data_IF_868515725409
#
_entry.id   IF_868515725409
#
_cell.length_a   1.000
_cell.length_b   1.000
_cell.length_c   1.000
_cell.angle_alpha   90.00
_cell.angle_beta   90.00
_cell.angle_gamma   90.00
#
_symmetry.space_group_name_H-M   'P 1'
#
loop_
_entity.id
_entity.type
_entity.pdbx_description
1 polymer ?
#
# COMPACT_ATOMS: atom_id res chain seq x y z
N UNK A 1 30.84 11.11 -0.44
CA UNK A 1 29.53 10.84 -0.14
C UNK A 1 28.60 11.30 0.51
N UNK A 2 27.49 11.52 0.19
CA UNK A 2 26.27 12.69 0.50
C UNK A 2 25.83 11.57 1.48
N UNK A 3 25.41 11.74 3.33
CA UNK A 3 24.76 11.49 3.83
C UNK A 3 23.33 11.29 3.26
N UNK A 4 22.23 10.12 2.45
CA UNK A 4 21.11 9.93 2.20
C UNK A 4 20.36 10.24 3.54
N UNK A 5 19.84 11.62 3.71
CA UNK A 5 19.06 11.28 4.45
C UNK A 5 17.72 10.36 4.92
N UNK A 6 17.02 10.16 5.84
CA UNK A 6 16.18 9.11 6.09
C UNK A 6 15.02 9.33 5.08
N UNK A 7 14.52 11.00 5.22
CA UNK A 7 13.91 11.39 3.95
C UNK A 7 13.44 10.99 2.59
N UNK A 8 14.82 10.58 1.97
CA UNK A 8 14.66 9.76 0.77
C UNK A 8 14.73 8.40 0.58
N UNK A 9 14.55 7.53 1.96
CA UNK A 9 14.28 6.37 1.44
C UNK A 9 13.38 5.62 1.27
N UNK A 10 13.35 4.55 0.54
CA UNK A 10 11.58 4.44 0.05
C UNK A 10 12.19 4.23 -1.13
N UNK A 11 11.59 2.95 -2.04
CA UNK A 11 11.47 2.69 -3.34
C UNK A 11 9.73 3.62 -4.53
N UNK A 12 9.31 4.03 -3.61
CA UNK A 12 7.92 4.61 -3.95
C UNK A 12 8.51 6.94 -3.91
N UNK A 13 8.55 7.11 -5.63
CA UNK A 13 8.22 8.42 -5.55
C UNK A 13 7.34 8.53 -6.26
N UNK A 14 6.40 9.29 -5.89
CA UNK A 14 5.07 10.24 -6.64
C UNK A 14 6.12 11.96 -7.25
N UNK A 15 5.30 12.17 -8.59
CA UNK A 15 5.92 13.05 -8.85
C UNK A 15 7.31 12.83 -10.03
N UNK A 16 7.76 11.55 -9.82
CA UNK A 16 9.34 11.03 -10.32
C UNK A 16 8.40 9.93 -11.40
N UNK A 17 7.13 9.56 -11.69
CA UNK A 17 6.71 8.70 -12.71
C UNK A 17 6.79 9.40 -13.98
N UNK A 18 6.60 9.15 -14.81
CA UNK A 18 6.52 9.56 -16.86
C UNK A 18 5.04 10.37 -16.87
N UNK A 19 4.45 9.62 -16.29
CA UNK A 19 2.93 9.59 -16.04
C UNK A 19 2.22 10.17 -14.59
N UNK A 20 2.62 11.04 -13.78
CA UNK A 20 1.57 11.60 -12.93
C UNK A 20 0.22 11.68 -13.06
N UNK A 21 -0.30 11.74 -13.32
CA UNK A 21 -1.50 11.70 -14.16
C UNK A 21 -2.48 10.23 -13.93
N UNK A 22 -1.55 9.14 -14.83
CA UNK A 22 -1.55 7.94 -14.85
C UNK A 22 -1.86 7.36 -14.05
N UNK A 23 -1.24 7.50 -12.99
CA UNK A 23 -0.26 6.90 -11.55
C UNK A 23 -1.77 7.35 -10.48
N UNK A 24 -2.33 8.78 -10.52
CA UNK A 24 -2.77 9.50 -9.74
C UNK A 24 -4.17 8.75 -9.98
N UNK A 25 -4.65 8.49 -11.30
CA UNK A 25 -5.79 7.50 -11.66
C UNK A 25 -5.86 6.30 -11.24
N UNK A 26 -4.66 5.29 -10.91
CA UNK A 26 -4.20 4.21 -10.76
C UNK A 26 -4.44 3.74 -9.40
N UNK A 27 -3.99 4.95 -8.50
CA UNK A 27 -4.10 5.17 -6.63
C UNK A 27 -5.61 4.76 -6.32
N UNK A 28 -6.49 6.08 -7.47
CA UNK A 28 -7.56 5.98 -6.94
C UNK A 28 -8.46 5.25 -7.76
N UNK A 29 -8.46 4.07 -8.63
CA UNK A 29 -8.77 3.30 -8.75
C UNK A 29 -8.35 1.75 -7.91
N UNK A 30 -7.43 1.49 -7.28
CA UNK A 30 -7.06 1.02 -6.41
C UNK A 30 -7.72 0.71 -5.34
N UNK A 31 -8.02 2.53 -4.60
CA UNK A 31 -8.81 2.62 -3.45
C UNK A 31 -10.16 2.31 -3.85
N UNK A 32 -10.59 2.78 -5.06
CA UNK A 32 -12.48 2.02 -5.20
C UNK A 32 -12.69 0.87 -5.18
N UNK A 33 -11.73 0.25 -6.30
CA UNK A 33 -12.06 -1.58 -6.45
C UNK A 33 -12.00 -2.16 -5.27
N UNK A 34 -11.05 -1.84 -3.83
CA UNK A 34 -10.91 -2.97 -2.80
C UNK A 34 -11.64 -2.26 -1.81
N UNK A 35 -12.33 -1.49 -1.65
CA UNK A 35 -12.81 -0.69 -0.58
C UNK A 35 -13.97 -1.66 0.36
N UNK A 36 -14.72 -2.39 -0.51
CA UNK A 36 -15.85 -3.27 0.12
C UNK A 36 -14.86 -4.26 1.30
N UNK A 37 -13.76 -4.89 0.31
CA UNK A 37 -13.03 -5.53 1.34
C UNK A 37 -12.36 -5.19 2.22
N UNK A 38 -11.68 -3.90 2.02
CA UNK A 38 -11.15 -3.10 3.25
C UNK A 38 -12.24 -2.82 4.48
N UNK A 39 -13.08 -2.37 3.91
CA UNK A 39 -14.05 -2.16 5.50
C UNK A 39 -14.52 -3.83 6.37
N UNK A 40 -14.74 -4.77 5.21
CA UNK A 40 -14.11 -5.90 6.40
C UNK A 40 -13.01 -6.11 7.12
N UNK A 41 -12.40 -6.16 6.61
CA UNK A 41 -10.82 -5.87 6.93
C UNK A 41 -10.63 -5.06 8.07
N UNK A 42 -11.02 -3.49 8.10
CA UNK A 42 -10.46 -2.87 9.19
C UNK A 42 -12.36 -3.48 10.15
N UNK A 43 -13.25 -3.52 9.94
CA UNK A 43 -13.81 -4.16 10.70
C UNK A 43 -13.84 -5.67 11.82
N UNK A 44 -13.00 -6.25 11.34
CA UNK A 44 -12.43 -7.60 11.46
C UNK A 44 -11.45 -7.21 12.53
N UNK A 45 -9.91 -5.87 11.84
CA UNK A 45 -9.51 -5.63 12.74
C UNK A 45 -9.71 -5.10 14.37
N UNK A 46 -11.23 -4.79 14.18
CA UNK A 46 -11.46 -4.03 15.46
C UNK A 46 -11.56 -2.62 15.82
N UNK A 47 -11.57 -2.02 14.24
CA UNK A 47 -12.01 -0.52 14.22
C UNK A 47 -13.56 -0.35 14.22
N UNK A 48 -13.78 0.62 15.18
CA UNK A 48 -15.14 0.95 15.59
C UNK A 48 -15.58 3.04 15.35
N UNK A 49 -16.68 2.98 15.27
CA UNK A 49 -17.05 4.34 15.55
C UNK A 49 -16.27 4.78 16.76
N UNK A 50 -16.35 6.33 16.62
CA UNK A 50 -15.06 7.27 18.03
C UNK A 50 -14.04 7.27 18.02
N UNK A 51 -13.33 6.04 17.00
CA UNK A 51 -11.80 5.49 17.19
C UNK A 51 -11.17 7.33 16.59
N UNK A 52 -9.99 7.37 17.00
CA UNK A 52 -9.02 8.33 16.64
C UNK A 52 -7.79 7.36 15.81
N UNK A 53 -7.86 7.66 14.54
CA UNK A 53 -7.19 6.57 12.94
C UNK A 53 -6.46 7.67 12.71
N UNK A 54 -4.99 7.01 12.36
CA UNK A 54 -4.18 7.55 12.18
C UNK A 54 -3.82 6.25 10.19
N UNK A 55 -3.76 7.00 9.37
CA UNK A 55 -3.46 6.72 7.88
C UNK A 55 -1.87 6.96 7.53
N UNK A 56 -1.32 6.37 7.57
CA UNK A 56 0.38 6.48 7.35
C UNK A 56 0.66 6.28 5.91
N UNK A 57 1.29 6.96 5.04
CA UNK A 57 1.25 6.93 4.10
C UNK A 57 0.33 6.43 2.94
N UNK A 58 -1.13 7.45 3.60
CA UNK A 58 -1.69 7.93 3.17
C UNK A 58 -2.06 8.15 1.83
N UNK A 59 -0.95 8.73 0.84
CA UNK A 59 -1.42 8.92 -0.36
C UNK A 59 -2.06 10.35 -0.40
N UNK A 60 -2.64 9.55 -1.83
CA UNK A 60 -4.59 10.82 -2.58
C UNK A 60 -5.31 10.92 -1.42
N UNK A 61 -4.90 10.44 -0.12
CA UNK A 61 -6.54 10.68 0.69
C UNK A 61 -7.73 10.15 1.14
N UNK A 62 -8.04 9.33 -0.38
CA UNK A 62 -9.11 8.62 -0.72
C UNK A 62 -9.30 7.48 0.13
N UNK A 63 -8.46 6.82 0.45
CA UNK A 63 -8.45 5.44 1.94
C UNK A 63 -9.46 6.36 3.17
N UNK A 64 -8.23 7.51 3.29
CA UNK A 64 -8.44 8.29 4.60
C UNK A 64 -10.14 8.73 4.46
N UNK A 65 -10.44 9.05 3.78
CA UNK A 65 -12.09 9.93 3.49
C UNK A 65 -12.76 8.69 3.91
N UNK A 66 -12.35 7.14 3.34
CA UNK A 66 -13.49 6.32 3.87
C UNK A 66 -13.26 5.58 5.19
N UNK A 67 -12.07 5.97 5.87
CA UNK A 67 -11.84 5.70 7.47
C UNK A 67 -12.90 6.72 7.83
N UNK A 68 -12.81 7.84 7.38
CA UNK A 68 -13.16 8.88 8.52
C UNK A 68 -14.72 8.53 8.43
N UNK A 69 -15.39 8.45 7.10
CA UNK A 69 -16.86 7.96 7.10
C UNK A 69 -17.60 6.29 7.94
N UNK A 70 -16.12 5.34 7.84
CA UNK A 70 -16.30 4.62 9.07
C UNK A 70 -16.27 5.04 10.57
N UNK A 71 -15.41 5.57 10.92
CA UNK A 71 -15.59 6.07 12.25
C UNK A 71 -16.08 7.25 12.84
N UNK A 72 -17.19 8.13 11.86
CA UNK A 72 -18.28 8.37 12.10
C UNK A 72 -17.59 9.71 12.99
N UNK A 73 -18.15 9.60 14.77
CA UNK A 73 -17.25 10.53 15.47
C UNK A 73 -16.31 10.36 15.51
N UNK A 74 -15.14 9.79 14.69
CA UNK A 74 -13.74 9.92 15.45
C UNK A 74 -13.57 10.87 14.77
N UNK A 75 -12.27 10.88 14.26
CA UNK A 75 -11.02 11.05 13.55
C UNK A 75 -10.27 10.93 12.37
N UNK A 76 -9.85 11.23 11.72
CA UNK A 76 -8.89 10.60 11.07
C UNK A 76 -7.72 11.34 10.86
N UNK A 77 -6.28 11.18 11.01
CA UNK A 77 -5.21 11.66 10.65
C UNK A 77 -4.17 11.07 9.52
N UNK A 78 -4.37 11.81 8.45
CA UNK A 78 -3.92 11.42 6.82
C UNK A 78 -2.47 11.71 7.22
N UNK A 79 -1.42 10.87 7.14
CA UNK A 79 0.37 11.40 7.10
C UNK A 79 0.98 10.46 5.47
N UNK A 80 1.41 11.85 4.53
CA UNK A 80 2.55 11.51 3.56
C UNK A 80 3.82 12.31 3.61
N UNK A 81 4.27 11.29 3.29
CA UNK A 81 6.15 12.33 3.01
C UNK A 81 5.89 13.42 1.72
N UNK A 82 4.40 13.06 0.68
CA UNK A 82 4.50 13.46 -0.33
C UNK A 82 3.61 14.62 -0.69
N UNK A 83 3.98 15.97 -1.01
CA UNK A 83 2.98 16.91 -0.40
C UNK A 83 2.06 17.24 -1.55
N UNK A 84 2.35 16.86 -2.80
CA UNK A 84 1.99 16.82 -4.12
C UNK A 84 0.30 15.99 -3.35
N UNK A 85 0.57 14.75 -2.81
CA UNK A 85 -0.41 13.66 -3.04
C UNK A 85 -1.59 13.85 -1.80
N UNK A 86 -0.49 14.88 -1.03
CA UNK A 86 -1.27 15.79 0.57
C UNK A 86 -2.13 16.99 -0.24
N UNK A 87 -1.65 17.47 -0.93
CA UNK A 87 -2.56 18.56 -1.89
C UNK A 87 -3.42 17.73 -2.11
N UNK A 88 -3.72 16.69 -3.17
CA UNK A 88 -4.93 16.02 -3.94
C UNK A 88 -5.58 15.17 -2.89
N UNK A 89 -5.18 15.12 -1.66
CA UNK A 89 -6.14 14.36 -0.11
C UNK A 89 -6.57 15.61 0.03
N UNK A 90 -6.56 17.13 0.47
CA UNK A 90 -6.95 18.07 0.54
C UNK A 90 -8.19 18.35 -0.12
N UNK A 91 -7.95 18.03 -1.38
CA UNK A 91 -9.10 18.19 -2.38
C UNK A 91 -10.14 16.85 -2.37
N UNK A 92 -9.60 15.71 -2.43
CA UNK A 92 -10.21 14.54 -2.08
C UNK A 92 -11.29 14.55 -0.68
N UNK A 93 -10.78 15.08 0.44
CA UNK A 93 -11.42 15.29 1.89
C UNK A 93 -13.04 16.65 0.98
N UNK A 94 -12.66 17.98 0.44
CA UNK A 94 -13.90 18.27 0.03
C UNK A 94 -14.63 17.64 -0.70
N UNK A 95 -14.06 16.73 -1.70
CA UNK A 95 -15.04 16.17 -2.80
C UNK A 95 -15.78 15.33 -1.82
N UNK A 96 -15.28 14.53 -1.18
CA UNK A 96 -16.02 13.33 0.07
C UNK A 96 -16.64 14.05 0.62
N UNK A 97 -16.79 15.53 1.48
CA UNK A 97 -17.47 15.86 2.37
C UNK A 97 -17.01 14.97 3.76
N UNK A 98 -16.01 14.81 3.65
CA UNK A 98 -15.24 13.91 4.85
C UNK A 98 -14.65 14.95 5.95
N UNK A 99 -15.64 15.80 6.58
CA UNK A 99 -15.14 16.69 7.96
C UNK A 99 -14.19 16.60 8.67
N UNK A 100 -14.24 15.16 9.46
CA UNK A 100 -13.96 14.49 10.68
C UNK A 100 -12.09 13.83 9.94
N UNK A 101 -11.68 14.33 8.45
CA UNK A 101 -10.37 13.82 8.20
C UNK A 101 -9.57 15.17 7.85
N UNK A 102 -8.18 15.03 8.59
CA UNK A 102 -7.16 16.49 8.43
C UNK A 102 -5.75 15.54 7.84
N UNK A 103 -5.19 16.10 7.15
CA UNK A 103 -3.81 15.50 6.50
C UNK A 103 -2.67 16.54 6.69
N UNK A 104 -1.43 15.66 6.67
CA UNK A 104 -0.32 16.68 6.98
C UNK A 104 0.62 15.96 6.41
N UNK A 105 1.68 16.81 5.61
CA UNK A 105 3.30 15.90 5.47
C UNK A 105 3.98 15.33 6.70
N UNK A 106 4.47 14.63 6.36
CA UNK A 106 5.27 13.38 7.16
C UNK A 106 5.90 12.60 7.02
N UNK A 107 6.82 12.24 7.62
CA UNK A 107 7.79 10.61 7.80
C UNK A 107 7.62 9.83 8.28
N UNK A 108 7.47 9.03 8.10
CA UNK A 108 7.34 7.70 8.82
C UNK A 108 8.48 7.25 9.38
N UNK A 109 9.68 8.01 9.16
CA UNK A 109 10.75 7.31 10.15
C UNK A 109 10.76 8.38 11.05
N UNK A 110 10.07 9.44 11.16
CA UNK A 110 10.62 10.63 11.95
C UNK A 110 8.45 11.33 12.04
N UNK A 111 8.12 10.56 13.05
CA UNK A 111 6.57 11.21 13.13
C UNK A 111 6.48 11.96 14.23
N UNK A 112 6.27 13.04 14.01
CA UNK A 112 6.14 14.37 14.99
C UNK A 112 4.51 14.09 15.12
N UNK A 113 4.56 13.24 15.95
CA UNK A 113 2.92 13.37 16.18
C UNK A 113 3.00 12.86 17.54
N UNK A 114 1.97 13.17 18.57
CA UNK A 114 1.73 12.60 20.06
C UNK A 114 1.86 10.99 19.99
N UNK A 115 2.40 11.08 21.60
CA UNK A 115 2.70 9.63 21.82
C UNK A 115 1.17 8.99 22.59
N UNK A 116 0.60 7.96 22.41
CA UNK A 116 -0.42 7.00 22.81
C UNK A 116 -2.14 8.09 22.17
N UNK A 117 -1.58 8.79 20.94
CA UNK A 117 -2.78 9.22 20.81
C UNK A 117 -3.96 8.67 19.60
N UNK A 118 -3.77 7.53 18.88
CA UNK A 118 -4.39 6.85 17.82
C UNK A 118 -4.92 5.45 18.71
N UNK A 119 -6.25 4.92 18.52
CA UNK A 119 -6.56 4.11 18.82
C UNK A 119 -6.48 3.44 17.61
N UNK A 120 -6.36 3.44 16.23
CA UNK A 120 -6.36 2.53 15.64
C UNK A 120 -5.05 3.10 14.43
N UNK A 121 -4.02 2.40 13.68
CA UNK A 121 -3.14 2.78 12.78
C UNK A 121 -3.33 2.15 11.60
N UNK A 122 -3.63 2.56 10.61
CA UNK A 122 -3.89 1.84 9.07
C UNK A 122 -2.31 2.08 8.10
N UNK A 123 -1.86 1.42 7.79
CA UNK A 123 -0.87 0.92 6.71
C UNK A 123 -0.66 0.35 5.26
N UNK A 124 -1.46 0.89 4.30
CA UNK A 124 -1.80 0.58 3.09
C UNK A 124 -0.70 0.19 2.15
N UNK A 125 -0.13 -1.01 1.47
CA UNK A 125 0.63 -0.88 0.43
C UNK A 125 2.05 0.02 0.66
N UNK A 126 2.38 0.03 1.73
CA UNK A 126 3.72 0.80 2.25
C UNK A 126 4.79 0.21 2.56
N UNK A 127 4.68 -0.62 3.42
CA UNK A 127 5.96 -1.64 3.82
C UNK A 127 6.77 -1.75 3.12
N UNK A 128 6.31 -2.63 1.63
CA UNK A 128 6.35 -2.89 0.47
C UNK A 128 7.68 -1.79 0.15
N UNK A 129 7.43 -0.69 0.35
CA UNK A 129 8.40 0.56 -0.02
C UNK A 129 9.26 0.72 0.75
N UNK A 130 9.44 0.40 2.27
CA UNK A 130 10.45 1.06 3.41
C UNK A 130 11.73 0.03 3.03
N UNK A 131 12.98 0.90 3.36
CA UNK A 131 13.74 0.74 3.71
C UNK A 131 14.30 0.22 4.46
N UNK A 132 13.35 0.56 5.74
CA UNK A 132 14.19 0.17 7.57
C UNK A 132 12.60 0.18 7.77
N UNK A 133 12.11 -0.69 7.56
CA UNK A 133 10.45 -1.22 8.20
C UNK A 133 10.71 -0.93 9.95
N UNK A 134 11.65 -1.60 10.64
CA UNK A 134 11.65 -2.01 11.77
C UNK A 134 11.78 -0.40 12.46
N UNK A 135 11.89 0.89 12.46
CA UNK A 135 11.87 2.04 12.26
C UNK A 135 10.20 2.41 12.46
N UNK A 136 10.29 2.11 11.07
CA UNK A 136 8.71 2.51 11.07
C UNK A 136 7.82 1.67 12.13
N UNK A 137 7.75 0.65 12.37
CA UNK A 137 6.84 0.02 13.41
C UNK A 137 7.67 0.79 14.89
N UNK A 138 8.34 1.16 15.01
CA UNK A 138 8.65 1.61 16.39
C UNK A 138 8.31 2.71 16.38
N UNK A 139 8.26 3.82 15.37
CA UNK A 139 7.23 4.80 15.31
C UNK A 139 5.94 4.58 15.30
N UNK A 140 5.68 4.11 14.59
CA UNK A 140 3.82 3.53 14.47
C UNK A 140 3.67 3.23 16.05
N UNK A 141 4.57 2.00 17.10
CA UNK A 141 4.20 1.63 18.39
C UNK A 141 3.82 3.05 19.50
N UNK A 142 4.73 3.97 19.12
CA UNK A 142 5.14 4.83 20.10
C UNK A 142 3.42 5.67 19.96
N UNK A 143 3.29 5.85 18.52
CA UNK A 143 1.72 6.83 18.87
C UNK A 143 0.25 6.11 18.76
N UNK A 144 0.93 4.69 18.94
CA UNK A 144 -0.77 3.91 19.34
C UNK A 144 -0.69 4.04 20.89
N UNK A 145 -1.93 4.26 21.53
CA UNK A 145 -2.55 4.01 22.88
C UNK A 145 -2.03 2.75 23.39
N UNK A 146 -1.64 2.27 24.47
CA UNK A 146 -2.22 0.95 24.92
C UNK A 146 -3.06 0.50 24.56
N UNK A 147 -3.20 -0.96 23.97
CA UNK A 147 -4.34 -2.05 23.53
C UNK A 147 -4.62 -0.95 22.04
N UNK A 148 -4.33 -0.17 21.59
CA UNK A 148 -4.49 0.08 20.30
C UNK A 148 -4.06 -0.76 19.11
N UNK A 149 -4.63 -0.74 18.03
CA UNK A 149 -4.14 -2.15 16.76
C UNK A 149 -3.69 -0.85 15.38
N UNK A 150 -2.33 -1.60 15.01
CA UNK A 150 -1.85 -1.77 13.57
C UNK A 150 -2.55 -2.30 12.70
N UNK A 151 -2.92 -2.04 11.82
CA UNK A 151 -3.69 -3.04 10.42
C UNK A 151 -3.10 -2.70 9.45
N UNK A 152 -2.21 -3.18 9.03
CA UNK A 152 -1.03 -3.73 8.10
C UNK A 152 -1.47 -4.19 6.57
N UNK A 153 -2.03 -3.55 5.19
CA UNK A 153 -2.04 -4.27 4.05
C UNK A 153 -1.05 -4.17 3.37
N UNK A 154 -0.52 -5.69 3.03
CA UNK A 154 0.66 -5.45 1.54
C UNK A 154 0.42 -6.72 1.27
N UNK A 155 1.41 -6.61 -0.16
CA UNK A 155 1.50 -7.77 -0.42
C UNK A 155 3.05 -8.86 -0.73
N UNK A 156 3.04 -9.65 -1.33
CA UNK A 156 3.78 -10.82 -1.68
C UNK A 156 3.68 -11.09 -2.94
N UNK A 157 4.82 -11.05 -3.79
CA UNK A 157 5.03 -11.58 -4.72
C UNK A 157 4.76 -12.97 -5.45
N UNK A 158 5.44 -13.84 -4.14
CA UNK A 158 4.85 -15.46 -4.30
C UNK A 158 3.53 -15.81 -4.46
N UNK A 159 2.46 -14.54 -4.48
CA UNK A 159 1.22 -15.12 -3.86
C UNK A 159 0.33 -13.83 -5.03
N UNK A 160 1.36 -14.05 -6.48
CA UNK A 160 0.68 -13.34 -7.78
C UNK A 160 0.45 -14.62 -8.53
N UNK A 161 -0.58 -14.94 -9.11
CA UNK A 161 -0.92 -15.76 -10.23
C UNK A 161 -1.51 -15.09 -11.55
N UNK A 162 -1.27 -16.04 -12.39
CA UNK A 162 -1.62 -15.76 -13.82
C UNK A 162 -2.01 -16.94 -14.96
N UNK A 163 -3.45 -17.17 -15.24
CA UNK A 163 -3.67 -18.24 -16.44
C UNK A 163 -4.20 -17.31 -17.83
N UNK A 164 -3.44 -18.07 -18.68
CA UNK A 164 -2.57 -19.24 -19.10
C UNK A 164 -1.23 -18.78 -18.49
N UNK A 165 -0.97 -19.75 -18.27
CA UNK A 165 0.78 -20.13 -17.42
C UNK A 165 1.65 -19.47 -18.61
N UNK A 166 2.46 -18.25 -18.08
CA UNK A 166 3.19 -17.07 -19.30
C UNK A 166 4.62 -16.99 -18.25
N UNK A 167 5.47 -18.21 -18.83
CA UNK A 167 6.89 -17.64 -18.74
C UNK A 167 7.12 -16.67 -18.57
N UNK A 168 6.97 -15.35 -19.17
CA UNK A 168 6.65 -13.60 -19.38
C UNK A 168 6.90 -13.48 -18.52
N UNK A 169 5.50 -13.51 -17.79
CA UNK A 169 4.99 -12.42 -16.70
C UNK A 169 5.05 -13.17 -15.25
N UNK A 170 5.68 -14.42 -15.01
CA UNK A 170 7.15 -14.46 -14.28
C UNK A 170 8.06 -13.95 -14.34
N UNK A 171 8.91 -13.98 -15.24
CA UNK A 171 9.85 -13.19 -15.67
C UNK A 171 9.92 -11.96 -15.67
N UNK A 172 8.74 -11.31 -15.96
CA UNK A 172 8.85 -9.87 -15.61
C UNK A 172 8.67 -8.96 -14.21
N UNK A 173 7.65 -10.37 -13.43
CA UNK A 173 7.23 -9.96 -11.87
C UNK A 173 8.90 -10.42 -11.06
N UNK A 174 9.40 -10.70 -11.97
CA UNK A 174 10.93 -11.01 -10.71
C UNK A 174 11.85 -10.12 -11.21
N UNK A 175 11.73 -9.42 -12.34
CA UNK A 175 12.65 -8.45 -13.01
C UNK A 175 12.46 -7.02 -12.29
N UNK A 176 11.04 -6.85 -11.72
CA UNK A 176 10.42 -5.82 -11.19
C UNK A 176 10.39 -5.91 -9.80
N UNK A 177 10.34 -6.73 -9.15
CA UNK A 177 10.64 -7.09 -7.88
C UNK A 177 12.01 -6.68 -7.47
N UNK A 178 12.89 -6.86 -7.87
CA UNK A 178 14.63 -7.15 -8.52
C UNK A 178 14.75 -5.54 -8.15
N UNK A 179 14.23 -4.76 -9.15
CA UNK A 179 14.11 -3.72 -9.51
C UNK A 179 13.71 -2.80 -7.97
N UNK A 180 12.64 -2.90 -7.23
CA UNK A 180 12.63 -2.19 -6.43
C UNK A 180 13.26 -2.43 -5.08
N UNK A 181 13.72 -3.91 -4.97
CA UNK A 181 14.77 -4.11 -3.94
C UNK A 181 15.94 -2.80 -4.19
N UNK A 182 16.69 -2.78 -5.55
CA UNK A 182 17.65 -2.08 -5.27
C UNK A 182 17.36 -0.47 -5.45
N UNK A 183 16.11 -0.13 -5.25
CA UNK A 183 15.73 0.93 -4.84
C UNK A 183 15.29 1.16 -3.12
N UNK A 184 15.16 0.33 -2.33
CA UNK A 184 15.26 -0.38 -0.96
C UNK A 184 13.78 -0.91 -0.37
N UNK A 185 13.30 -1.25 -1.53
CA UNK A 185 12.24 -2.11 -1.31
C UNK A 185 12.27 -3.44 -1.06
N UNK A 186 10.70 -3.91 -0.81
CA UNK A 186 10.34 -5.71 -0.62
C UNK A 186 9.33 -6.37 -1.32
N UNK A 187 9.46 -6.74 -2.08
CA UNK A 187 7.83 -7.24 -2.61
C UNK A 187 7.57 -8.64 -2.21
N UNK A 188 7.75 -8.98 -1.10
CA UNK A 188 8.48 -10.47 0.11
C UNK A 188 7.53 -9.73 1.13
N UNK A 189 7.18 -8.43 1.44
CA UNK A 189 7.26 -7.76 2.68
C UNK A 189 5.95 -8.28 3.11
N UNK A 190 4.76 -9.13 2.75
CA UNK A 190 3.23 -9.31 2.71
C UNK A 190 4.03 -10.59 4.53
N UNK A 191 4.70 -11.66 3.41
CA UNK A 191 4.90 -12.78 3.96
C UNK A 191 5.26 -12.75 5.85
N UNK A 192 6.38 -11.68 5.75
CA UNK A 192 7.37 -11.20 6.93
C UNK A 192 6.73 -10.44 7.75
N UNK A 193 5.54 -9.53 7.60
CA UNK A 193 4.98 -8.71 8.58
C UNK A 193 4.56 -9.03 9.95
N UNK A 194 4.03 -10.69 10.06
CA UNK A 194 3.95 -11.16 11.25
C UNK A 194 5.11 -11.12 12.21
N UNK A 195 6.38 -11.84 11.79
CA UNK A 195 7.43 -12.04 12.55
C UNK A 195 8.09 -10.55 12.72
N UNK A 196 8.21 -9.23 11.78
CA UNK A 196 8.18 -8.19 11.95
C UNK A 196 7.73 -7.23 13.01
N UNK A 197 6.05 -7.46 13.44
CA UNK A 197 5.21 -7.19 13.96
C UNK A 197 5.55 -7.72 15.44
N UNK A 198 6.11 -9.51 15.71
CA UNK A 198 6.40 -9.69 17.13
C UNK A 198 7.60 -9.49 17.39
N UNK A 199 8.47 -9.11 16.47
CA UNK A 199 9.95 -8.22 16.79
C UNK A 199 9.61 -7.12 17.54
N UNK A 200 9.27 -6.46 16.81
CA UNK A 200 8.49 -5.14 17.33
C UNK A 200 8.01 -5.03 18.83
N UNK A 201 7.34 -5.81 19.08
CA UNK A 201 6.67 -5.77 20.48
C UNK A 201 5.40 -5.76 20.22
N UNK A 202 4.36 -6.16 19.39
CA UNK A 202 3.40 -6.41 19.09
C UNK A 202 2.58 -7.46 19.35
N UNK A 203 1.70 -7.48 20.21
CA UNK A 203 0.71 -8.35 20.66
C UNK A 203 -0.51 -9.27 20.13
N UNK A 204 -0.68 -10.51 19.88
CA UNK A 204 -1.64 -10.78 19.28
C UNK A 204 -1.40 -10.10 17.87
N UNK A 205 -0.81 -10.92 17.48
CA UNK A 205 -0.55 -10.70 16.09
C UNK A 205 -1.18 -11.82 15.26
N UNK A 206 -1.44 -11.69 14.13
CA UNK A 206 -2.33 -12.21 13.26
C UNK A 206 -1.79 -11.74 11.73
N UNK A 207 -2.53 -12.88 10.79
CA UNK A 207 -2.13 -12.56 9.50
C UNK A 207 -3.37 -13.31 9.26
N UNK A 208 -3.71 -12.70 7.70
CA UNK A 208 -5.05 -13.20 6.82
C UNK A 208 -4.87 -12.90 5.60
N UNK A 209 -5.01 -14.09 4.91
CA UNK A 209 -4.19 -13.76 2.82
C UNK A 209 -6.08 -13.66 2.74
N UNK A 210 -5.87 -11.99 2.07
CA UNK A 210 -7.28 -11.88 0.52
C UNK A 210 -7.05 -12.08 -0.56
N UNK A 211 -7.49 -13.18 -1.33
CA UNK A 211 -7.28 -12.91 -2.50
C UNK A 211 -7.96 -11.62 -3.27
N UNK A 212 -7.43 -11.33 -3.97
CA UNK A 212 -8.20 -10.25 -5.46
C UNK A 212 -8.22 -10.89 -6.72
N UNK A 213 -8.64 -11.24 -7.30
CA UNK A 213 -9.11 -11.83 -8.46
C UNK A 213 -9.30 -11.14 -9.78
N UNK A 214 -9.27 -11.00 -11.21
CA UNK A 214 -9.39 -10.46 -12.19
C UNK A 214 -10.75 -10.57 -12.32
N UNK A 215 -11.76 -12.11 -11.71
CA UNK A 215 -13.19 -12.17 -11.54
C UNK A 215 -13.95 -11.12 -10.97
N UNK A 216 -13.09 -10.62 -9.51
CA UNK A 216 -13.74 -9.58 -9.18
C UNK A 216 -13.71 -8.05 -9.92
N UNK A 217 -12.56 -7.84 -10.32
CA UNK A 217 -12.26 -6.62 -10.37
C UNK A 217 -12.05 -6.27 -12.18
N UNK A 218 -11.99 -7.59 -12.82
CA UNK A 218 -11.59 -7.59 -14.29
C UNK A 218 -10.70 -7.45 -14.47
N UNK A 219 -10.19 -8.06 -15.40
CA UNK A 219 -8.95 -8.51 -15.94
C UNK A 219 -7.79 -6.72 -16.26
N UNK A 220 -8.57 -6.77 -17.32
CA UNK A 220 -7.62 -5.59 -17.42
C UNK A 220 -7.36 -4.13 -16.26
N UNK A 221 -8.42 -4.62 -15.09
CA UNK A 221 -7.87 -3.33 -13.85
C UNK A 221 -6.90 -4.50 -13.63
N UNK A 222 -7.33 -5.22 -12.92
CA UNK A 222 -6.23 -6.37 -12.28
C UNK A 222 -4.73 -6.06 -12.98
N UNK A 223 -4.40 -6.52 -14.28
CA UNK A 223 -3.34 -5.96 -15.04
C UNK A 223 -2.67 -4.62 -14.61
N UNK A 224 -3.56 -3.63 -14.47
CA UNK A 224 -3.05 -2.13 -14.27
C UNK A 224 -2.79 -1.92 -12.66
N UNK A 225 -3.21 -2.45 -12.20
CA UNK A 225 -3.52 -2.27 -10.32
C UNK A 225 -2.42 -2.89 -10.43
N UNK A 226 -1.75 -4.03 -10.47
CA UNK A 226 -1.30 -5.66 -10.11
C UNK A 226 0.05 -5.83 -10.78
N UNK A 227 0.01 -5.36 -11.91
CA UNK A 227 1.18 -6.02 -12.40
C UNK A 227 1.69 -5.11 -13.54
N UNK A 228 1.12 -4.02 -14.21
CA UNK A 228 1.55 -3.15 -15.71
C UNK A 228 2.51 -2.06 -14.31
N UNK A 229 1.86 -1.19 -13.90
CA UNK A 229 2.57 -0.32 -12.81
C UNK A 229 4.14 -0.77 -12.74
N UNK A 230 4.42 -1.87 -12.49
CA UNK A 230 5.66 -2.48 -12.03
C UNK A 230 6.96 -1.97 -13.21
N UNK A 231 6.60 -1.75 -14.27
CA UNK A 231 7.10 -1.24 -14.91
C UNK A 231 8.30 -0.06 -14.66
N UNK A 232 7.44 0.81 -13.90
CA UNK A 232 8.34 2.05 -13.33
C UNK A 232 9.12 1.35 -12.02
N UNK A 233 9.33 0.23 -11.55
CA UNK A 233 10.58 -0.01 -10.85
C UNK A 233 11.73 -0.11 -11.71
N UNK A 234 11.56 -0.08 -13.02
CA UNK A 234 12.30 -0.68 -13.98
C UNK A 234 13.56 0.47 -14.56
N UNK A 235 14.51 0.68 -14.59
CA UNK A 235 15.63 1.61 -15.25
C UNK A 235 15.19 2.07 -16.89
N UNK A 236 15.67 2.72 -17.43
CA UNK A 236 15.16 3.24 -18.88
C UNK A 236 15.21 1.95 -19.51
N UNK A 237 16.79 1.18 -19.47
CA UNK A 237 17.65 0.22 -20.30
C UNK A 237 16.39 -0.95 -19.81
N UNK A 238 16.40 -1.15 -18.40
CA UNK A 238 14.88 -2.62 -18.43
C UNK A 238 13.91 -2.59 -18.99
N UNK A 239 13.49 -1.42 -18.92
CA UNK A 239 11.84 -1.09 -19.61
C UNK A 239 11.93 -1.12 -20.92
N UNK A 240 12.93 -1.31 -21.51
CA UNK A 240 13.11 -1.61 -23.35
C UNK A 240 13.26 -3.07 -23.18
N UNK A 241 13.84 -3.74 -22.71
CA UNK A 241 14.05 -5.19 -22.40
C UNK A 241 12.62 -5.72 -21.81
N UNK A 242 12.46 -5.13 -21.38
CA UNK A 242 10.96 -5.68 -20.83
C UNK A 242 9.45 -5.65 -22.03
N UNK A 243 9.68 -4.76 -22.87
CA UNK A 243 8.61 -4.73 -23.81
C UNK A 243 8.20 -5.92 -24.87
N UNK A 244 9.48 -6.67 -25.09
CA UNK A 244 8.73 -7.86 -25.20
C UNK A 244 7.99 -8.87 -24.33
N UNK A 245 8.28 -8.54 -22.84
CA UNK A 245 7.41 -9.61 -21.88
C UNK A 245 6.15 -8.91 -21.90
N UNK A 246 6.14 -7.79 -21.88
CA UNK A 246 4.82 -6.82 -21.77
C UNK A 246 4.21 -7.33 -22.88
N UNK A 247 4.10 -7.02 -24.12
CA UNK A 247 3.50 -7.64 -25.50
C UNK A 247 2.49 -9.40 -24.98
N UNK A 248 3.63 -10.34 -24.70
CA UNK A 248 3.15 -11.52 -24.44
C UNK A 248 2.41 -11.91 -23.29
N UNK A 249 2.80 -10.94 -22.36
CA UNK A 249 1.50 -10.89 -21.25
C UNK A 249 0.26 -10.21 -21.86
N UNK A 250 0.48 -9.20 -22.73
CA UNK A 250 -1.12 -8.46 -23.10
C UNK A 250 -1.65 -9.28 -24.28
N UNK A 251 -0.77 -10.13 -24.80
CA UNK A 251 -1.13 -11.40 -25.65
C UNK A 251 -2.34 -12.34 -25.44
N UNK A 252 -1.41 -13.03 -23.92
CA UNK A 252 -1.85 -13.97 -23.11
C UNK A 252 -3.06 -13.90 -21.88
N UNK A 253 -3.32 -12.93 -22.03
CA UNK A 253 -4.21 -11.68 -21.31
C UNK A 253 -5.45 -11.60 -22.27
N UNK A 254 -5.63 -12.05 -23.74
CA UNK A 254 -6.56 -11.56 -24.74
C UNK A 254 -7.11 -12.89 -24.86
N UNK A 255 -6.66 -14.05 -24.31
CA UNK A 255 -7.04 -15.37 -24.15
C UNK A 255 -8.65 -15.35 -23.16
N UNK A 256 -9.22 -16.01 -24.15
CA UNK A 256 -10.90 -16.42 -23.55
C UNK A 256 -11.22 -17.00 -21.78
N UNK A 257 -10.16 -17.76 -21.57
CA UNK A 257 -10.17 -18.39 -20.31
C UNK A 257 -8.61 -17.25 -19.50
N UNK A 258 -8.29 -16.19 -19.56
CA UNK A 258 -7.35 -15.69 -19.30
C UNK A 258 -7.90 -14.86 -17.52
N UNK A 259 -6.69 -15.17 -16.56
CA UNK A 259 -7.62 -14.78 -15.59
C UNK A 259 -6.40 -14.73 -14.40
N UNK A 260 -6.35 -13.71 -13.76
CA UNK A 260 -5.25 -13.64 -12.42
C UNK A 260 -5.72 -13.12 -10.90
N UNK A 261 -4.48 -13.47 -9.95
CA UNK A 261 -5.09 -13.08 -8.47
C UNK A 261 -3.65 -12.85 -8.04
N UNK A 262 -3.51 -11.96 -6.40
CA UNK A 262 -3.30 -11.30 -5.91
C UNK A 262 -3.84 -11.71 -4.62
N UNK A 263 -2.86 -11.91 -3.76
CA UNK A 263 -3.09 -12.53 -2.49
C UNK A 263 -2.38 -11.18 -1.61
N UNK A 264 -3.43 -10.45 -0.97
CA UNK A 264 -3.28 -9.53 0.41
C UNK A 264 -2.92 -9.75 1.27
N UNK A 265 -1.77 -9.63 1.96
CA UNK A 265 -1.76 -10.16 3.26
C UNK A 265 -2.58 -8.79 4.14
N UNK A 266 -2.57 -9.35 4.95
CA UNK A 266 -3.67 -8.49 6.02
C UNK A 266 -3.26 -8.83 7.15
N UNK A 267 -2.21 -7.79 8.35
CA UNK A 267 -0.95 -8.32 9.25
C UNK A 267 -1.74 -7.44 10.47
N UNK A 268 -2.26 -7.85 11.16
CA UNK A 268 -2.41 -7.22 12.73
C UNK A 268 -1.96 -7.41 13.93
N UNK A 269 -1.75 -6.47 14.52
CA UNK A 269 -1.42 -6.50 16.08
C UNK A 269 -1.25 -5.27 17.13
N UNK A 270 -1.52 -5.26 18.28
CA UNK A 270 -1.91 -4.55 19.37
C UNK A 270 -0.81 -4.35 20.24
N UNK A 271 -0.66 -2.74 20.52
CA UNK A 271 0.58 -2.41 21.40
C UNK A 271 0.51 -3.10 22.66
#
# INVERSE_FOLDING_TARGET
>A
MSEKTLSDAGSYKFGKFEKNAEELARLKLQATVAIDVEREVWKSAGLKPGMNVLDIACGPGFTACELAKTVEHGTVTGVDINEELIFVAHQAKVSEKADNVSFRTGNLYDLDLPENCFDFVYARFVFQHLEKPEVALSNIRKVLKPGGVLCVLDVDDNWTSFSPESEAFVKFIRKAGAGQKRKGGNRLIGSQLFGMLSEAGFKNVSTKIRPITSGDIGLRYFLGVAVLFRVEMLNKFQKLLALPQLRKIKKAAAAPNAWGAVGIFVTTGTK
#
